data_IF_715463130392
#
_entry.id   IF_715463130392
#
_cell.length_a   1.000
_cell.length_b   1.000
_cell.length_c   1.000
_cell.angle_alpha   90.00
_cell.angle_beta   90.00
_cell.angle_gamma   90.00
#
_symmetry.space_group_name_H-M   'P 1'
#
loop_
_entity.id
_entity.type
_entity.pdbx_description
1 polymer ?
#
# COMPACT_ATOMS: atom_id res chain seq x y z
N UNK A 1 10.46 -1.98 3.61
CA UNK A 1 8.75 -2.10 3.40
C UNK A 1 8.38 -3.14 3.30
N UNK A 2 7.62 -4.24 4.49
CA UNK A 2 7.63 -5.53 4.08
C UNK A 2 6.23 -5.38 3.23
N UNK A 3 6.36 -6.37 2.24
CA UNK A 3 5.07 -6.91 1.08
C UNK A 3 4.18 -7.03 1.76
N UNK A 4 4.06 -7.65 2.98
CA UNK A 4 2.68 -7.78 3.57
C UNK A 4 2.05 -6.63 3.91
N UNK A 5 2.50 -5.44 4.35
CA UNK A 5 2.43 -3.89 4.66
C UNK A 5 1.37 -3.72 3.48
N UNK A 6 2.45 -3.71 2.08
CA UNK A 6 2.38 -2.84 0.81
C UNK A 6 0.40 -3.76 -0.03
N UNK A 7 0.22 -5.03 0.40
CA UNK A 7 -0.56 -6.04 0.28
C UNK A 7 -2.10 -5.58 0.86
N UNK A 8 -1.55 -5.41 2.45
CA UNK A 8 -3.44 -4.88 3.56
C UNK A 8 -2.83 -3.55 3.04
N UNK A 9 -2.29 -3.02 2.84
CA UNK A 9 -2.39 -1.42 2.46
C UNK A 9 -3.57 -1.40 1.41
N UNK A 10 -2.64 -1.76 0.22
CA UNK A 10 -3.72 -1.89 -1.19
C UNK A 10 -5.21 -2.03 -1.02
N UNK A 11 -4.74 -3.43 -0.28
CA UNK A 11 -6.84 -3.84 0.19
C UNK A 11 -7.46 -2.86 0.64
N UNK A 12 -6.90 -2.05 1.72
CA UNK A 12 -7.60 -1.28 2.61
C UNK A 12 -8.40 -0.18 2.08
N UNK A 13 -7.51 0.81 1.13
CA UNK A 13 -7.45 1.83 -0.49
C UNK A 13 -8.26 0.81 -0.96
N UNK A 14 -9.15 0.03 -0.94
CA UNK A 14 -10.39 -0.35 -2.10
C UNK A 14 -9.19 -0.62 -3.64
N UNK A 15 -8.28 -1.15 -3.65
CA UNK A 15 -7.87 -1.75 -4.17
C UNK A 15 -8.77 -3.43 -4.90
N UNK A 16 -8.99 -3.82 -6.07
CA UNK A 16 -9.06 -5.19 -6.08
C UNK A 16 -8.02 -6.02 -6.64
N UNK A 17 -7.92 -7.58 -5.83
CA UNK A 17 -6.79 -8.09 -6.23
C UNK A 17 -6.99 -8.86 -7.28
N UNK A 18 -6.73 -9.52 -8.19
CA UNK A 18 -6.79 -10.52 -9.26
C UNK A 18 -4.94 -11.48 -9.37
N UNK A 19 -5.17 -12.56 -9.55
CA UNK A 19 -4.07 -13.41 -9.25
C UNK A 19 -3.77 -13.63 -11.09
N UNK A 20 -2.83 -13.35 -11.57
CA UNK A 20 -1.50 -13.58 -12.66
C UNK A 20 -0.91 -14.68 -12.96
N UNK A 21 0.22 -15.27 -14.10
CA UNK A 21 0.40 -16.71 -13.42
C UNK A 21 2.16 -16.00 -12.13
N UNK A 22 2.50 -15.59 -12.56
CA UNK A 22 3.70 -14.96 -11.79
C UNK A 22 3.69 -13.38 -10.67
N UNK A 23 2.41 -12.87 -10.77
CA UNK A 23 2.16 -11.98 -10.31
C UNK A 23 1.16 -11.60 -9.50
N UNK A 24 0.72 -10.91 -8.19
CA UNK A 24 -0.54 -10.05 -8.12
C UNK A 24 -1.10 -9.13 -8.80
N UNK A 25 -2.48 -8.89 -8.92
CA UNK A 25 -2.10 -7.54 -10.08
C UNK A 25 -3.74 -6.44 -9.24
N UNK A 26 -3.38 -5.13 -8.76
CA UNK A 26 -4.05 -4.52 -8.01
C UNK A 26 -4.29 -3.30 -8.60
N UNK A 27 -5.84 -3.57 -9.00
CA UNK A 27 -6.67 -2.24 -9.96
C UNK A 27 -7.46 -1.59 -8.79
N UNK A 28 -7.40 -0.50 -8.90
CA UNK A 28 -8.54 0.65 -8.19
C UNK A 28 -9.72 0.93 -9.52
N UNK A 29 -10.74 1.29 -9.02
CA UNK A 29 -12.31 2.00 -9.94
C UNK A 29 -12.57 2.75 -9.24
N UNK A 30 -12.94 3.49 -10.32
CA UNK A 30 -13.39 5.35 -10.05
C UNK A 30 -14.67 5.29 -11.27
N UNK A 31 -15.50 5.40 -11.14
CA UNK A 31 -16.83 5.63 -11.60
C UNK A 31 -16.78 4.48 -12.56
N UNK A 32 -16.85 3.47 -12.71
CA UNK A 32 -17.13 2.28 -13.38
C UNK A 32 -15.26 2.27 -14.32
N UNK A 33 -14.74 2.58 -14.26
CA UNK A 33 -13.54 2.62 -15.02
C UNK A 33 -12.16 2.60 -14.16
N UNK A 34 -10.94 1.42 -14.69
CA UNK A 34 -9.95 1.29 -13.89
C UNK A 34 -9.42 2.53 -13.88
N UNK A 35 -9.20 3.00 -12.73
CA UNK A 35 -8.01 4.58 -12.93
C UNK A 35 -6.97 4.13 -12.73
N UNK A 36 -6.29 2.85 -11.70
CA UNK A 36 -4.63 3.20 -11.69
C UNK A 36 -4.82 1.21 -11.81
N UNK A 37 -3.52 0.85 -12.27
CA UNK A 37 -3.08 -0.89 -11.84
C UNK A 37 -1.42 -0.71 -11.55
N UNK A 38 -1.67 -1.66 -10.29
CA UNK A 38 -0.25 -1.72 -9.84
C UNK A 38 0.23 -3.52 -9.77
N UNK A 39 1.26 -3.56 -9.95
CA UNK A 39 1.78 -5.17 -9.91
C UNK A 39 2.81 -5.37 -8.86
N UNK A 40 2.44 -6.73 -8.35
CA UNK A 40 3.87 -7.01 -7.63
C UNK A 40 4.31 -8.53 -7.68
N UNK A 41 5.19 -9.35 -7.85
CA UNK A 41 5.78 -10.50 -7.52
C UNK A 41 5.36 -11.28 -6.35
N UNK A 42 4.97 -12.59 -6.67
CA UNK A 42 4.94 -13.66 -5.37
C UNK A 42 6.35 -13.52 -4.76
N UNK A 43 6.93 -12.81 -4.74
CA UNK A 43 8.01 -13.53 -4.10
C UNK A 43 8.18 -13.24 -2.51
N UNK A 44 8.93 -14.39 -2.15
CA UNK A 44 9.09 -15.00 -1.05
C UNK A 44 9.81 -14.06 0.28
N UNK A 45 10.40 -12.55 -0.35
CA UNK A 45 11.08 -11.91 0.02
C UNK A 45 10.21 -11.20 0.75
N UNK A 46 10.65 -10.90 2.19
CA UNK A 46 9.92 -9.85 3.61
C UNK A 46 9.91 -8.95 2.68
N UNK A 47 11.01 -8.11 2.36
CA UNK A 47 10.83 -6.61 1.99
C UNK A 47 10.90 -6.43 0.86
N UNK A 48 10.32 -5.28 0.37
CA UNK A 48 10.25 -4.99 -1.55
C UNK A 48 11.06 -3.87 -1.43
N UNK A 49 12.02 -3.64 -2.35
CA UNK A 49 13.35 -3.07 -2.82
C UNK A 49 12.82 -1.77 -3.23
N UNK A 50 13.64 -0.50 -2.86
CA UNK A 50 13.24 0.45 -3.45
C UNK A 50 12.97 1.06 -5.12
N UNK A 51 13.10 0.10 -5.91
CA UNK A 51 12.95 0.25 -6.96
C UNK A 51 11.71 -0.28 -7.50
N UNK A 52 11.15 -1.40 -6.92
CA UNK A 52 9.76 -1.74 -6.59
C UNK A 52 8.76 -0.84 -6.64
N UNK A 53 9.08 -0.31 -5.42
CA UNK A 53 7.89 0.59 -4.70
C UNK A 53 8.18 2.09 -5.50
N UNK A 54 9.48 2.31 -6.13
CA UNK A 54 9.45 3.32 -6.84
C UNK A 54 8.46 3.18 -8.33
N UNK A 55 8.42 1.75 -8.93
CA UNK A 55 7.55 1.56 -9.85
C UNK A 55 5.89 1.60 -9.75
N UNK A 56 5.71 0.89 -8.51
CA UNK A 56 4.11 1.39 -7.80
C UNK A 56 4.15 2.67 -7.66
N UNK A 57 4.96 3.50 -7.08
CA UNK A 57 4.07 4.93 -6.94
C UNK A 57 4.28 5.96 -8.62
N UNK A 58 4.68 4.74 -9.65
CA UNK A 58 4.51 5.77 -11.16
C UNK A 58 3.43 5.20 -12.04
N UNK A 59 3.11 4.02 -11.41
CA UNK A 59 1.88 3.13 -12.13
C UNK A 59 0.67 3.19 -11.24
N UNK A 60 1.07 3.96 -10.13
CA UNK A 60 -0.80 4.68 -9.04
C UNK A 60 -0.32 6.36 -9.04
N UNK A 61 0.09 6.63 -10.19
CA UNK A 61 0.28 8.13 -10.87
C UNK A 61 0.71 9.52 -9.77
N UNK A 62 1.79 8.64 -8.58
CA UNK A 62 2.19 9.22 -7.54
C UNK A 62 3.49 10.46 -7.67
N UNK A 63 3.60 11.23 -7.27
CA UNK A 63 4.53 12.29 -7.47
C UNK A 63 5.98 11.65 -7.45
N UNK A 64 5.49 11.08 -5.78
CA UNK A 64 6.94 10.18 -4.98
C UNK A 64 6.94 8.95 -4.69
N UNK A 65 7.67 8.70 -4.18
CA UNK A 65 7.92 7.41 -3.69
C UNK A 65 7.65 7.63 -2.10
N UNK A 66 7.24 8.53 -1.80
CA UNK A 66 7.36 8.76 -0.25
C UNK A 66 5.62 9.05 -0.05
N UNK A 67 5.24 9.67 -1.25
CA UNK A 67 3.52 10.14 -1.34
C UNK A 67 2.97 8.59 -1.27
N UNK A 68 3.79 7.22 -2.02
CA UNK A 68 3.43 5.87 -2.11
C UNK A 68 3.64 5.72 -0.66
N UNK A 69 4.61 5.86 -0.30
CA UNK A 69 4.56 5.10 1.41
C UNK A 69 3.98 5.53 2.35
N UNK A 70 3.44 6.95 2.20
CA UNK A 70 2.40 7.32 3.24
C UNK A 70 0.74 7.01 2.77
N UNK A 71 0.58 6.64 1.68
CA UNK A 71 -0.79 5.97 1.22
C UNK A 71 -0.69 4.76 1.51
N UNK A 72 0.08 3.87 1.41
CA UNK A 72 0.01 3.04 2.12
C UNK A 72 0.22 2.49 3.74
N UNK A 73 1.05 3.41 4.14
CA UNK A 73 1.37 3.36 5.82
C UNK A 73 -0.11 4.20 6.33
N UNK A 74 -0.36 4.76 5.74
CA UNK A 74 -1.56 6.08 6.85
C UNK A 74 -2.71 4.68 7.03
N UNK A 75 -2.51 4.21 8.44
CA UNK A 75 -3.07 3.28 9.21
C UNK A 75 -2.33 3.71 10.39
N UNK A 76 -2.75 4.57 11.01
CA UNK A 76 -2.47 4.24 12.89
C UNK A 76 -3.22 3.23 13.47
N UNK A 77 -2.35 2.12 13.67
CA UNK A 77 -3.03 0.98 14.40
C UNK A 77 -4.23 1.78 15.27
N UNK A 78 -5.12 1.30 15.68
CA UNK A 78 -5.94 1.51 17.11
C UNK A 78 -5.08 1.77 18.52
N UNK A 79 -4.00 0.32 17.96
CA UNK A 79 -3.70 0.73 19.08
C UNK A 79 -1.88 1.83 19.65
N UNK A 80 -1.64 2.15 18.12
CA UNK A 80 -0.90 3.29 17.87
C UNK A 80 -1.16 4.66 18.45
N UNK A 81 -2.82 4.53 17.99
CA UNK A 81 -3.49 5.94 18.33
C UNK A 81 -3.92 6.09 19.44
N UNK A 82 -4.14 5.20 20.33
CA UNK A 82 -4.51 4.99 21.75
C UNK A 82 -3.18 5.11 22.62
N UNK A 83 -2.21 4.82 21.92
CA UNK A 83 -0.70 4.85 23.16
C UNK A 83 -0.24 6.09 22.45
N UNK A 84 -0.42 7.08 21.26
CA UNK A 84 -0.46 8.04 21.22
C UNK A 84 -1.24 9.03 22.46
N UNK A 85 -2.91 9.00 22.04
CA UNK A 85 -3.62 9.71 23.38
C UNK A 85 -3.02 9.29 24.75
N UNK A 86 -2.68 8.23 25.11
CA UNK A 86 -2.48 8.12 26.73
C UNK A 86 -0.42 8.78 26.49
N UNK A 87 0.04 8.92 26.05
CA UNK A 87 1.32 9.57 25.90
C UNK A 87 1.21 11.36 26.28
N UNK A 88 0.23 11.79 25.73
CA UNK A 88 0.36 12.85 25.48
C UNK A 88 -0.96 13.78 25.72
N UNK A 89 -1.98 13.16 26.08
CA UNK A 89 -3.44 13.98 26.76
C UNK A 89 -3.99 13.70 27.71
N UNK A 90 -3.81 12.49 28.29
CA UNK A 90 -4.25 11.28 29.44
C UNK A 90 -2.93 11.10 30.30
N UNK A 91 -3.03 12.00 31.57
CA UNK A 91 -2.47 11.80 32.36
C UNK A 91 -2.92 10.81 33.37
#
# INVERSE_FOLDING_TARGET
>A
MQARIIRSGLMRKGFQKREGSNHEIYSIEIDGKIAATTVMSRSSSRDVSKNIISKMSKQLHMRTTEEFLNYIQCTYSYEDYTNYLKMNYLD
#
